data_IF_386643265678
#
_entry.id   IF_386643265678
#
_cell.length_a   1.000
_cell.length_b   1.000
_cell.length_c   1.000
_cell.angle_alpha   90.00
_cell.angle_beta   90.00
_cell.angle_gamma   90.00
#
_symmetry.space_group_name_H-M   'P 1'
#
loop_
_entity.id
_entity.type
_entity.pdbx_description
1 polymer ?
#
# COMPACT_ATOMS: atom_id res chain seq x y z
N UNK A 1 -42.56 -21.08 47.78
CA UNK A 1 -43.01 -19.87 49.16
C UNK A 1 -43.34 -18.61 48.09
N UNK A 2 -44.11 -17.79 47.63
CA UNK A 2 -44.16 -16.82 46.96
C UNK A 2 -44.61 -15.78 47.98
N UNK A 3 -44.45 -14.64 48.39
CA UNK A 3 -44.76 -13.43 48.54
C UNK A 3 -43.62 -12.20 48.81
N UNK A 4 -43.97 -10.89 47.99
CA UNK A 4 -44.66 -10.42 47.48
C UNK A 4 -44.37 -8.88 47.06
N UNK A 5 -45.20 -8.76 45.97
CA UNK A 5 -45.06 -7.17 44.96
C UNK A 5 -45.75 -6.04 45.99
N UNK A 6 -44.89 -4.84 45.62
CA UNK A 6 -45.35 -3.67 45.21
C UNK A 6 -44.79 -2.68 44.74
N UNK A 7 -44.17 -2.35 43.72
CA UNK A 7 -45.01 -1.43 43.00
C UNK A 7 -44.15 0.00 43.15
N UNK A 8 -43.65 1.23 42.01
CA UNK A 8 -44.16 2.46 41.65
C UNK A 8 -43.52 3.33 41.99
N UNK A 9 -42.25 3.62 41.14
CA UNK A 9 -41.93 4.92 41.18
C UNK A 9 -41.50 5.14 39.34
N UNK A 10 -42.72 5.73 38.96
CA UNK A 10 -42.30 6.20 37.71
C UNK A 10 -41.00 7.83 37.76
N UNK A 11 -40.09 7.72 36.80
CA UNK A 11 -40.08 8.94 36.17
C UNK A 11 -38.73 8.54 34.74
N UNK A 12 -39.56 9.22 33.58
CA UNK A 12 -38.85 9.47 32.81
C UNK A 12 -37.40 8.81 31.43
N UNK A 13 -37.91 8.38 31.27
CA UNK A 13 -37.25 8.35 29.10
C UNK A 13 -36.02 9.10 29.05
N UNK A 14 -35.94 7.47 28.71
CA UNK A 14 -35.09 7.76 26.70
C UNK A 14 -34.71 9.01 26.15
N UNK A 15 -33.45 9.52 27.22
CA UNK A 15 -32.56 10.76 26.06
C UNK A 15 -31.15 10.04 25.97
N UNK A 16 -30.88 8.73 25.36
CA UNK A 16 -29.56 8.97 24.51
C UNK A 16 -29.58 7.92 23.45
N UNK A 17 -30.44 7.58 22.90
CA UNK A 17 -30.64 7.20 21.56
C UNK A 17 -30.03 8.10 20.81
N UNK A 18 -29.07 8.01 19.68
CA UNK A 18 -28.95 9.10 18.72
C UNK A 18 -27.77 10.36 18.93
N UNK A 19 -26.85 10.09 19.39
CA UNK A 19 -25.89 11.02 19.15
C UNK A 19 -25.87 10.88 17.42
N UNK A 20 -26.71 11.27 16.81
CA UNK A 20 -26.57 12.01 15.46
C UNK A 20 -24.77 12.10 15.35
N UNK A 21 -23.29 11.69 14.48
CA UNK A 21 -22.89 12.37 14.37
C UNK A 21 -23.42 13.15 13.23
N UNK A 22 -23.39 14.14 12.89
CA UNK A 22 -23.69 15.78 12.28
C UNK A 22 -22.81 15.31 11.57
N UNK A 23 -23.06 14.96 10.29
CA UNK A 23 -22.37 15.31 9.08
C UNK A 23 -22.38 16.78 8.68
N UNK A 24 -21.41 17.42 9.16
CA UNK A 24 -20.57 18.99 9.62
C UNK A 24 -20.95 18.83 7.83
N UNK A 25 -21.90 19.41 7.08
CA UNK A 25 -21.92 19.94 6.00
C UNK A 25 -20.92 20.76 5.46
N UNK A 26 -19.67 20.69 4.96
CA UNK A 26 -18.69 21.21 4.64
C UNK A 26 -19.33 22.26 3.47
N UNK A 27 -19.14 23.66 4.05
CA UNK A 27 -19.73 24.74 2.84
C UNK A 27 -18.95 24.60 2.12
N UNK A 28 -19.66 23.94 0.91
CA UNK A 28 -18.33 23.74 -0.10
C UNK A 28 -18.66 25.09 -1.14
N UNK A 29 -17.80 25.98 -1.26
CA UNK A 29 -18.12 27.15 -1.62
C UNK A 29 -18.23 26.80 -3.36
N UNK A 30 -19.35 27.32 -3.65
CA UNK A 30 -20.16 26.85 -5.19
C UNK A 30 -19.07 27.85 -6.23
N UNK A 31 -17.92 28.37 -6.16
CA UNK A 31 -16.62 28.45 -7.35
C UNK A 31 -16.22 27.24 -7.21
N UNK A 32 -15.94 26.49 -6.26
CA UNK A 32 -14.41 25.84 -6.37
C UNK A 32 -15.47 24.14 -6.36
N UNK A 33 -15.40 23.86 -8.11
CA UNK A 33 -15.87 22.45 -8.55
C UNK A 33 -14.93 21.30 -8.63
N UNK A 34 -15.02 20.17 -8.81
CA UNK A 34 -14.16 19.24 -8.57
C UNK A 34 -13.93 19.08 -9.93
N UNK A 35 -12.46 19.29 -10.90
CA UNK A 35 -12.33 19.02 -12.04
C UNK A 35 -11.41 17.95 -12.17
N UNK A 36 -11.70 16.49 -12.25
CA UNK A 36 -10.91 15.57 -12.66
C UNK A 36 -10.45 15.63 -14.32
N UNK A 37 -9.12 15.31 -14.23
CA UNK A 37 -8.21 14.97 -15.68
C UNK A 37 -8.43 13.48 -15.93
N UNK A 38 -8.42 13.70 -16.95
CA UNK A 38 -8.68 11.99 -17.84
C UNK A 38 -7.32 11.90 -18.78
N UNK A 39 -6.79 10.83 -17.89
CA UNK A 39 -5.48 10.35 -18.73
C UNK A 39 -5.93 9.01 -19.84
N UNK A 40 -6.97 9.34 -20.15
CA UNK A 40 -6.81 7.60 -21.23
C UNK A 40 -6.18 8.44 -22.40
N UNK A 41 -5.74 7.74 -23.50
CA UNK A 41 -4.97 8.09 -24.62
C UNK A 41 -5.86 8.90 -25.78
N UNK A 42 -4.98 10.49 -25.62
CA UNK A 42 -5.53 11.71 -26.75
C UNK A 42 -6.26 12.55 -25.98
N UNK A 43 -6.22 12.87 -24.51
CA UNK A 43 -6.90 13.56 -23.65
C UNK A 43 -6.10 14.04 -22.61
N UNK A 44 -6.16 14.34 -21.65
CA UNK A 44 -5.35 15.23 -20.48
C UNK A 44 -3.87 14.71 -20.37
N UNK A 45 -2.81 16.06 -20.49
CA UNK A 45 -1.66 15.74 -20.43
C UNK A 45 -1.27 14.19 -19.58
N UNK A 46 -0.75 13.47 -19.48
CA UNK A 46 -0.31 12.39 -18.45
C UNK A 46 0.61 12.90 -17.35
N UNK A 47 0.31 12.22 -16.01
CA UNK A 47 1.27 12.78 -15.08
C UNK A 47 2.10 12.25 -14.94
N UNK A 48 3.43 12.91 -14.39
CA UNK A 48 4.84 12.50 -14.25
C UNK A 48 4.88 10.79 -13.85
N UNK A 49 4.64 10.05 -14.17
CA UNK A 49 5.10 8.57 -13.85
C UNK A 49 6.47 8.34 -13.88
N UNK A 50 7.49 7.05 -12.93
CA UNK A 50 8.37 6.75 -12.78
C UNK A 50 8.55 5.78 -14.01
N UNK A 51 9.99 6.13 -15.11
CA UNK A 51 10.53 5.73 -16.17
C UNK A 51 12.21 4.84 -15.65
N UNK A 52 12.32 5.10 -14.55
CA UNK A 52 13.10 3.81 -14.52
C UNK A 52 13.31 2.66 -15.06
N UNK A 53 12.36 2.30 -15.75
CA UNK A 53 12.44 1.15 -16.62
C UNK A 53 12.91 1.65 -18.04
N UNK A 54 12.29 3.04 -18.87
CA UNK A 54 12.51 3.09 -20.29
C UNK A 54 13.68 4.28 -20.34
N UNK A 55 14.19 4.22 -19.11
CA UNK A 55 15.50 5.54 -18.88
C UNK A 55 16.89 4.57 -19.78
N UNK A 56 17.47 5.34 -20.30
CA UNK A 56 18.68 4.97 -21.08
C UNK A 56 19.83 4.42 -20.27
N UNK A 57 19.71 3.66 -19.84
CA UNK A 57 21.03 3.15 -18.38
C UNK A 57 22.15 3.54 -18.95
N UNK A 58 23.33 4.08 -17.50
CA UNK A 58 24.45 4.10 -18.03
C UNK A 58 25.24 3.04 -18.68
N UNK A 59 26.22 2.93 -19.34
CA UNK A 59 26.85 2.16 -19.87
C UNK A 59 27.32 0.71 -19.22
N UNK A 60 27.62 1.09 -17.69
CA UNK A 60 27.98 -0.32 -16.79
C UNK A 60 27.10 -0.98 -16.46
N UNK A 61 25.79 -0.24 -16.10
CA UNK A 61 24.45 -1.03 -15.86
C UNK A 61 24.15 -2.07 -16.59
N UNK A 62 24.03 -1.55 -17.81
CA UNK A 62 23.88 -2.16 -19.29
C UNK A 62 24.82 -3.16 -19.39
N UNK A 63 25.74 -3.50 -19.31
CA UNK A 63 26.94 -4.46 -19.36
C UNK A 63 26.67 -5.67 -18.00
N UNK A 64 26.50 -5.37 -16.61
CA UNK A 64 26.53 -5.49 -15.61
C UNK A 64 25.38 -6.56 -15.50
N UNK A 65 24.19 -5.79 -15.91
CA UNK A 65 22.70 -6.89 -16.31
C UNK A 65 22.84 -7.70 -16.83
N UNK A 66 23.11 -7.78 -18.25
CA UNK A 66 23.06 -9.13 -18.92
C UNK A 66 24.11 -9.93 -18.82
N UNK A 67 25.47 -9.50 -18.24
CA UNK A 67 26.22 -10.16 -17.39
C UNK A 67 25.58 -11.61 -16.49
N UNK A 68 24.92 -10.38 -15.62
CA UNK A 68 24.05 -11.59 -14.57
C UNK A 68 22.97 -11.98 -14.92
N UNK A 69 22.53 -11.72 -15.89
CA UNK A 69 21.11 -12.46 -16.18
C UNK A 69 21.61 -13.84 -17.16
N UNK A 70 23.07 -13.92 -17.50
CA UNK A 70 23.75 -14.95 -18.39
C UNK A 70 24.15 -16.11 -17.65
N UNK A 71 24.79 -15.59 -16.52
CA UNK A 71 25.23 -16.78 -15.35
C UNK A 71 23.95 -17.33 -15.04
N UNK A 72 22.48 -16.74 -14.59
CA UNK A 72 21.73 -17.29 -14.79
C UNK A 72 21.26 -18.42 -15.50
N UNK A 73 21.10 -18.24 -16.76
CA UNK A 73 20.53 -18.88 -17.82
C UNK A 73 21.45 -20.19 -18.15
N UNK A 74 22.74 -19.62 -18.41
CA UNK A 74 23.74 -20.95 -18.15
C UNK A 74 24.34 -21.69 -17.28
N UNK A 75 24.30 -23.41 -17.71
CA UNK A 75 24.80 -23.94 -16.70
C UNK A 75 25.83 -23.92 -16.23
N UNK A 76 26.35 -23.22 -15.64
CA UNK A 76 27.52 -22.99 -14.66
C UNK A 76 28.12 -24.01 -14.07
N UNK A 77 29.54 -24.45 -14.24
CA UNK A 77 29.80 -25.38 -13.56
C UNK A 77 29.99 -25.43 -12.10
N UNK A 78 30.23 -26.29 -11.37
CA UNK A 78 30.10 -26.54 -9.82
C UNK A 78 31.13 -25.66 -9.41
N UNK A 79 32.51 -25.98 -9.66
CA UNK A 79 34.26 -25.42 -9.50
C UNK A 79 33.73 -23.71 -9.43
N UNK A 80 32.57 -23.18 -9.92
CA UNK A 80 32.64 -21.66 -9.99
C UNK A 80 31.52 -21.03 -9.36
N UNK A 81 29.82 -22.05 -9.50
CA UNK A 81 28.92 -22.06 -8.78
C UNK A 81 29.13 -22.37 -7.00
N UNK A 82 30.07 -22.99 -6.56
CA UNK A 82 30.30 -23.38 -5.07
C UNK A 82 30.58 -21.93 -4.51
N UNK A 83 30.82 -20.32 -4.87
CA UNK A 83 30.96 -19.13 -4.38
C UNK A 83 29.65 -18.93 -4.73
N UNK A 84 28.60 -19.16 -5.04
CA UNK A 84 27.04 -18.45 -5.19
C UNK A 84 26.56 -18.92 -3.62
N UNK A 85 26.60 -20.42 -3.51
CA UNK A 85 26.22 -21.03 -2.49
C UNK A 85 26.51 -20.99 -0.87
N UNK A 86 25.84 -19.88 -0.33
CA UNK A 86 26.33 -19.31 1.08
C UNK A 86 25.74 -19.68 2.33
N UNK A 87 26.89 -19.75 3.53
CA UNK A 87 25.80 -19.80 4.74
C UNK A 87 24.58 -19.43 4.78
N UNK A 88 23.64 -20.35 5.67
CA UNK A 88 22.57 -19.27 5.97
C UNK A 88 22.55 -18.80 6.82
N UNK A 89 21.94 -17.37 6.58
CA UNK A 89 22.10 -16.18 7.26
C UNK A 89 22.08 -16.46 8.91
N UNK A 90 21.20 -17.70 9.35
CA UNK A 90 21.36 -17.51 11.17
C UNK A 90 22.91 -18.63 11.32
N UNK A 91 23.31 -18.87 10.13
CA UNK A 91 24.87 -19.63 10.98
C UNK A 91 26.10 -18.39 10.51
N UNK A 92 25.68 -17.01 9.93
CA UNK A 92 26.44 -16.29 10.03
C UNK A 92 27.15 -15.55 11.14
N UNK A 93 28.40 -15.17 11.75
CA UNK A 93 28.27 -14.46 13.01
C UNK A 93 27.73 -13.46 12.89
N UNK A 94 27.22 -12.93 13.87
CA UNK A 94 26.39 -11.58 14.01
C UNK A 94 27.59 -10.54 14.40
N UNK A 95 27.83 -9.82 13.63
CA UNK A 95 28.16 -8.46 14.08
C UNK A 95 27.68 -7.13 14.97
#
# INVERSE_FOLDING_TARGET
MHKGKKAKGKKVALVLIVRKKQETKKVVNPLLGKRPKNFSIGQDIHPKRDLTHFVKWPCYIKLQQPRAIFYKWLKVPLAVNQSTQFLDRKQLPSC
#
